data_IF_046758609366
#
_entry.id   IF_046758609366
#
_cell.length_a   1.000
_cell.length_b   1.000
_cell.length_c   1.000
_cell.angle_alpha   90.00
_cell.angle_beta   90.00
_cell.angle_gamma   90.00
#
_symmetry.space_group_name_H-M   'P 1'
#
loop_
_entity.id
_entity.type
_entity.pdbx_description
1 polymer ?
#
# COMPACT_ATOMS: atom_id res chain seq x y z
N UNK A 1 15.03 -1.60 -1.80
CA UNK A 1 15.06 -0.09 -0.85
C UNK A 1 14.90 -0.40 0.45
N UNK A 2 15.10 0.34 1.33
CA UNK A 2 15.29 0.76 3.12
C UNK A 2 14.04 0.84 3.29
N UNK A 3 13.83 0.58 4.17
CA UNK A 3 12.32 1.37 5.22
C UNK A 3 12.40 2.95 5.32
N UNK A 4 13.59 3.04 5.53
CA UNK A 4 13.96 3.90 5.89
C UNK A 4 14.03 5.20 4.83
N UNK A 5 14.60 5.01 3.85
CA UNK A 5 14.37 5.35 2.49
C UNK A 5 12.90 5.68 2.03
N UNK A 6 12.27 4.57 2.34
CA UNK A 6 10.32 4.12 1.93
C UNK A 6 9.72 5.68 2.76
N UNK A 7 9.98 5.68 4.56
CA UNK A 7 9.29 6.46 4.90
C UNK A 7 10.29 8.48 4.73
N UNK A 8 11.52 8.64 3.59
CA UNK A 8 11.73 9.97 3.81
C UNK A 8 10.75 10.51 1.96
N UNK A 9 10.66 9.07 1.72
CA UNK A 9 9.61 9.65 0.46
C UNK A 9 8.18 9.61 0.01
N UNK A 10 7.04 8.83 1.86
CA UNK A 10 6.63 8.74 1.28
C UNK A 10 5.92 9.33 2.52
N UNK A 11 4.53 10.11 2.92
CA UNK A 11 3.59 10.52 4.26
C UNK A 11 2.59 9.98 4.28
N UNK A 12 1.50 10.04 5.05
CA UNK A 12 0.27 9.83 5.12
C UNK A 12 -0.36 11.20 4.35
N UNK A 13 -1.36 10.47 3.54
CA UNK A 13 -1.75 11.17 2.33
C UNK A 13 -1.45 11.93 1.16
N UNK A 14 -0.57 10.96 0.79
CA UNK A 14 0.43 10.60 -0.31
C UNK A 14 -0.21 9.63 -1.72
N UNK A 15 -0.25 10.30 -2.49
CA UNK A 15 -0.92 8.82 -3.48
C UNK A 15 0.61 8.28 -4.20
N UNK A 16 0.13 7.03 -4.46
CA UNK A 16 1.37 6.25 -4.79
C UNK A 16 0.91 4.98 -5.75
N UNK A 17 1.73 4.93 -6.53
CA UNK A 17 1.38 3.29 -7.38
C UNK A 17 1.71 2.63 -6.97
N UNK A 18 0.80 1.00 -7.36
CA UNK A 18 1.17 0.17 -6.88
C UNK A 18 0.39 -1.13 -7.78
N UNK A 19 1.40 -2.39 -7.56
CA UNK A 19 0.71 -3.53 -8.10
C UNK A 19 0.22 -4.66 -6.76
N UNK A 20 -1.22 -5.01 -7.10
CA UNK A 20 -1.90 -5.69 -6.58
C UNK A 20 -1.56 -7.29 -6.52
N UNK A 21 -0.72 -7.68 -4.96
CA UNK A 21 -0.26 -8.59 -5.01
C UNK A 21 -0.99 -9.76 -4.57
N UNK A 22 -1.75 -9.44 -3.71
CA UNK A 22 -2.98 -10.61 -3.56
C UNK A 22 -3.99 -10.29 -2.75
N UNK A 23 -4.70 -11.13 -2.92
CA UNK A 23 -6.67 -10.87 -2.67
C UNK A 23 -6.77 -11.04 -1.85
N UNK A 24 -7.58 -10.33 -0.53
CA UNK A 24 -8.22 -11.11 0.94
C UNK A 24 -9.42 -10.73 0.76
N UNK A 25 -10.19 -11.99 1.56
CA UNK A 25 -11.72 -11.29 1.77
C UNK A 25 -12.10 -9.61 2.32
N UNK A 26 -11.26 -9.19 2.88
CA UNK A 26 -11.37 -8.21 3.29
C UNK A 26 -10.60 -7.01 2.90
N UNK A 27 -9.93 -7.31 1.65
CA UNK A 27 -9.27 -6.15 1.02
C UNK A 27 -8.18 -6.94 0.08
N UNK A 28 -7.57 -5.75 -0.21
CA UNK A 28 -5.95 -6.35 -1.44
C UNK A 28 -4.58 -5.77 -0.75
N UNK A 29 -3.98 -6.53 -0.94
CA UNK A 29 -2.24 -6.12 -0.87
C UNK A 29 -2.00 -5.79 -1.95
N UNK A 30 -1.47 -4.54 -1.87
CA UNK A 30 -0.39 -3.68 -2.70
C UNK A 30 0.74 -3.16 -2.80
N UNK A 31 1.57 -3.64 -3.35
CA UNK A 31 2.86 -3.59 -3.13
C UNK A 31 3.42 -2.22 -3.86
N UNK A 32 4.25 -1.56 -3.50
CA UNK A 32 4.64 -0.26 -3.74
C UNK A 32 6.25 -0.10 -3.54
N UNK A 33 7.42 0.26 -4.06
CA UNK A 33 8.50 0.40 -3.88
C UNK A 33 9.27 -0.41 -3.19
N UNK A 34 8.50 -1.94 -3.48
CA UNK A 34 9.41 -3.12 -2.70
C UNK A 34 8.86 -3.47 -1.22
N UNK A 35 7.57 -2.57 -0.63
CA UNK A 35 6.59 -2.55 0.33
C UNK A 35 5.22 -2.61 0.04
N UNK A 36 4.64 -3.45 1.19
CA UNK A 36 2.90 -4.32 1.35
C UNK A 36 2.39 -3.26 1.57
N UNK A 37 0.86 -2.51 1.18
CA UNK A 37 0.48 -2.13 2.12
C UNK A 37 -1.29 -2.76 2.19
N UNK A 38 -2.07 -2.90 3.10
CA UNK A 38 -3.23 -3.22 2.72
C UNK A 38 -4.53 -2.18 2.23
N UNK A 39 -5.32 -2.01 1.35
CA UNK A 39 -6.29 -1.42 0.82
C UNK A 39 -7.97 -2.34 1.31
N UNK A 40 -7.67 -1.66 2.69
CA UNK A 40 -9.45 -2.41 3.37
C UNK A 40 -10.98 -1.89 2.45
N UNK A 41 -11.30 -3.06 2.32
CA UNK A 41 -12.19 -3.31 1.75
C UNK A 41 -12.57 -3.32 0.10
N UNK A 42 -11.32 -3.36 -0.33
CA UNK A 42 -11.01 -2.90 -1.82
C UNK A 42 -10.42 -4.35 -2.24
N UNK A 43 -11.56 -4.75 -3.35
CA UNK A 43 -11.13 -6.27 -4.08
C UNK A 43 -11.07 -5.97 -5.36
N UNK A 44 -9.62 -6.06 -5.65
CA UNK A 44 -8.69 -5.52 -6.73
C UNK A 44 -8.46 -6.81 -7.35
N UNK A 45 -8.39 -7.31 -9.15
CA UNK A 45 -7.80 -8.88 -9.52
C UNK A 45 -6.00 -8.52 -9.19
N UNK A 46 -5.41 -9.73 -8.58
CA UNK A 46 -4.02 -9.83 -9.01
C UNK A 46 -3.23 -9.36 -10.14
N UNK A 47 -1.91 -8.63 -9.70
CA UNK A 47 -2.27 -8.32 -11.20
C UNK A 47 -2.62 -6.52 -11.78
N UNK A 48 -3.64 -6.19 -10.92
CA UNK A 48 -4.14 -5.01 -11.09
C UNK A 48 -2.80 -3.97 -10.46
N UNK A 49 -2.53 -2.55 -11.60
CA UNK A 49 -2.24 -1.33 -11.03
C UNK A 49 -3.21 -0.48 -10.69
N UNK A 50 -2.60 0.11 -9.71
CA UNK A 50 -3.83 0.80 -8.59
C UNK A 50 -3.23 1.98 -8.28
N UNK A 51 -4.01 3.36 -8.02
CA UNK A 51 -3.16 4.17 -7.36
C UNK A 51 -4.27 4.68 -5.84
N UNK A 52 -3.51 4.22 -4.76
CA UNK A 52 -3.64 4.04 -4.14
C UNK A 52 -3.27 5.69 -2.82
N UNK A 53 -3.92 5.80 -1.73
CA UNK A 53 -3.79 6.64 -1.38
C UNK A 53 -3.41 6.25 0.41
N UNK A 54 -2.46 7.29 0.73
CA UNK A 54 -1.32 6.33 2.46
C UNK A 54 -2.63 7.00 3.50
N UNK A 55 -3.21 5.74 3.75
CA UNK A 55 -4.08 6.60 5.15
C UNK A 55 -3.16 6.47 6.29
N UNK A 56 -1.98 5.47 6.73
CA UNK A 56 -1.38 5.52 8.27
C UNK A 56 -0.74 4.36 7.58
N UNK A 57 0.52 4.94 8.44
CA UNK A 57 1.97 3.76 7.93
C UNK A 57 2.41 3.48 9.51
N UNK A 58 2.32 2.44 10.17
CA UNK A 58 2.97 1.40 11.08
C UNK A 58 4.13 0.80 11.02
N UNK A 59 5.12 2.14 11.81
CA UNK A 59 6.49 1.82 11.80
C UNK A 59 6.99 1.05 12.67
N UNK A 60 6.66 -0.25 13.59
CA UNK A 60 6.53 -1.02 14.24
C UNK A 60 6.64 -2.67 13.25
N UNK A 61 5.53 -2.38 12.52
CA UNK A 61 5.23 -4.16 11.97
C UNK A 61 5.48 -3.46 10.08
N UNK A 62 6.33 -2.45 9.80
CA UNK A 62 6.51 -2.05 8.36
C UNK A 62 5.55 -2.27 7.46
N UNK A 63 4.19 -1.40 8.14
CA UNK A 63 2.75 -1.77 7.12
C UNK A 63 2.27 -0.24 6.65
N UNK A 64 1.60 -0.13 5.84
CA UNK A 64 1.25 0.67 5.94
C UNK A 64 -0.49 0.81 5.12
N UNK A 65 -1.08 1.26 5.56
CA UNK A 65 -3.21 1.53 5.07
C UNK A 65 -3.24 2.22 3.90
N UNK A 66 -4.10 2.02 3.13
CA UNK A 66 -3.91 2.02 2.15
C UNK A 66 -5.52 2.51 1.28
N UNK A 67 -6.26 3.50 0.83
CA UNK A 67 -7.41 3.46 0.33
C UNK A 67 -7.65 3.85 -1.66
N UNK A 68 -8.32 3.92 -1.96
CA UNK A 68 -8.46 4.34 -3.10
C UNK A 68 -8.13 5.93 -3.67
N UNK A 69 -7.24 5.87 -4.53
CA UNK A 69 -7.12 7.80 -4.50
C UNK A 69 -8.24 8.79 -5.24
#
# INVERSE_FOLDING_TARGET
MSWQSFLARHQVGDVIEGVVTKEVPFGSFVESDGFTGLAHQQSWPVGSRVSVRILAIDLENQRFSLAPA
#
